data_IF_527928357229
#
_entry.id   IF_527928357229
#
_cell.length_a   1.000
_cell.length_b   1.000
_cell.length_c   1.000
_cell.angle_alpha   90.00
_cell.angle_beta   90.00
_cell.angle_gamma   90.00
#
_symmetry.space_group_name_H-M   'P 1'
#
loop_
_entity.id
_entity.type
_entity.pdbx_description
1 polymer ?
#
# COMPACT_ATOMS: atom_id res chain seq x y z
N UNK A 1 3.22 8.96 3.91
CA UNK A 1 3.57 9.92 4.95
C UNK A 1 4.89 8.91 5.43
N UNK A 2 5.20 8.33 5.23
CA UNK A 2 6.57 7.69 5.41
C UNK A 2 7.75 8.75 4.84
N UNK A 3 7.63 8.97 3.85
CA UNK A 3 8.37 9.61 3.09
C UNK A 3 8.30 11.24 3.11
N UNK A 4 7.23 11.80 3.66
CA UNK A 4 7.03 13.18 4.13
C UNK A 4 7.82 13.21 5.30
N UNK A 5 7.46 12.56 6.41
CA UNK A 5 8.43 12.37 7.38
C UNK A 5 10.08 12.58 7.49
N UNK A 6 10.46 11.77 6.59
CA UNK A 6 11.87 11.45 5.90
C UNK A 6 12.17 12.71 5.61
N UNK A 7 11.65 13.52 5.29
CA UNK A 7 11.68 14.68 4.31
C UNK A 7 11.92 15.91 5.64
N UNK A 8 10.99 15.91 6.96
CA UNK A 8 10.73 16.67 7.68
C UNK A 8 11.71 16.24 9.20
N UNK A 9 12.96 15.50 8.78
CA UNK A 9 13.39 15.01 9.86
C UNK A 9 12.67 14.02 10.93
N UNK A 10 11.27 13.67 11.09
CA UNK A 10 10.67 13.35 11.71
C UNK A 10 11.13 11.64 11.86
N UNK A 11 11.16 11.32 13.34
CA UNK A 11 11.49 9.77 13.86
C UNK A 11 9.92 8.98 13.04
N UNK A 12 10.04 8.08 12.16
CA UNK A 12 8.38 7.17 11.91
C UNK A 12 8.46 6.96 12.84
N UNK A 13 8.79 5.75 14.02
CA UNK A 13 8.31 5.08 14.67
C UNK A 13 7.80 6.24 16.03
N UNK A 14 8.46 7.09 16.13
CA UNK A 14 7.57 8.26 17.03
C UNK A 14 6.45 8.89 16.68
N UNK A 15 6.73 9.06 15.73
CA UNK A 15 5.15 9.77 14.78
C UNK A 15 3.79 8.83 14.57
N UNK A 16 4.64 7.42 14.62
CA UNK A 16 3.55 6.14 14.79
C UNK A 16 2.75 6.07 16.06
N UNK A 17 4.12 5.93 16.71
CA UNK A 17 3.18 6.02 18.39
C UNK A 17 2.22 6.98 18.81
N UNK A 18 2.68 8.06 18.25
CA UNK A 18 1.92 9.22 18.96
C UNK A 18 0.32 9.00 18.71
N UNK A 19 0.52 8.37 16.64
CA UNK A 19 -0.57 8.44 16.30
C UNK A 19 -1.90 7.28 16.61
N UNK A 20 -1.15 5.87 16.99
CA UNK A 20 -1.80 4.76 17.35
C UNK A 20 -2.12 5.31 18.87
N UNK A 21 -2.20 6.48 19.46
CA UNK A 21 -2.60 6.63 20.94
C UNK A 21 -3.98 7.13 21.27
N UNK A 22 -4.30 6.95 19.85
CA UNK A 22 -5.93 7.60 19.75
C UNK A 22 -6.72 6.00 20.29
N UNK A 23 -6.21 4.72 19.69
CA UNK A 23 -6.39 3.80 19.95
C UNK A 23 -7.57 3.26 19.10
N UNK A 24 -8.24 4.13 17.95
CA UNK A 24 -8.93 3.62 16.86
C UNK A 24 -8.29 2.89 16.06
N UNK A 25 -7.00 3.14 15.93
CA UNK A 25 -5.74 2.49 15.01
C UNK A 25 -4.60 2.06 15.68
N UNK A 26 -4.63 0.45 14.96
CA UNK A 26 -3.65 -0.47 15.95
C UNK A 26 -2.26 0.05 15.01
N UNK A 27 -1.10 -0.62 15.07
CA UNK A 27 0.27 -0.32 14.56
C UNK A 27 0.20 -1.41 13.50
N UNK A 28 -0.69 -2.21 13.03
CA UNK A 28 -0.94 -3.20 11.68
C UNK A 28 -0.62 -2.28 10.35
N UNK A 29 -0.27 -2.75 9.22
CA UNK A 29 0.34 -2.14 8.00
C UNK A 29 0.88 -0.72 8.48
N UNK A 30 1.53 -0.24 9.61
CA UNK A 30 2.20 1.75 9.24
C UNK A 30 3.37 1.00 9.16
N UNK A 31 3.87 -0.25 9.43
CA UNK A 31 5.51 -0.02 9.13
C UNK A 31 5.80 -0.26 7.92
N UNK A 32 6.78 0.98 7.65
CA UNK A 32 7.59 1.31 6.62
C UNK A 32 9.36 1.91 6.69
N UNK A 33 10.06 0.96 6.08
CA UNK A 33 9.49 -0.48 5.26
C UNK A 33 9.13 -1.65 5.63
N UNK A 34 8.01 -2.20 5.36
CA UNK A 34 7.12 -3.67 5.01
C UNK A 34 8.18 -4.66 5.76
N UNK A 35 7.70 -5.67 6.41
CA UNK A 35 8.11 -7.02 6.66
C UNK A 35 9.49 -7.34 5.66
N UNK A 36 9.04 -7.45 4.35
CA UNK A 36 9.95 -7.19 3.24
C UNK A 36 11.18 -6.51 2.93
N UNK A 37 10.81 -5.30 4.21
CA UNK A 37 12.55 -4.38 3.58
C UNK A 37 12.20 -3.34 2.59
N UNK A 38 11.25 -3.28 1.69
CA UNK A 38 11.02 -2.39 0.97
C UNK A 38 9.52 -1.66 1.51
N UNK A 39 9.65 -0.92 0.07
CA UNK A 39 8.23 -0.02 0.52
C UNK A 39 6.70 0.04 -0.34
N UNK A 40 5.87 0.18 -0.32
CA UNK A 40 4.74 -0.37 -1.02
C UNK A 40 4.51 -1.35 -0.81
N UNK A 41 4.02 -2.23 -1.58
CA UNK A 41 2.81 -3.49 -0.89
C UNK A 41 3.02 -4.28 -2.40
N UNK A 42 3.10 -5.86 -1.90
CA UNK A 42 3.48 -6.32 -3.03
C UNK A 42 3.10 -7.91 -2.81
N UNK A 43 3.44 -8.87 -3.42
CA UNK A 43 3.16 -10.53 -3.44
C UNK A 43 2.26 -10.49 -4.20
N UNK A 44 1.67 -11.65 -4.07
CA UNK A 44 0.47 -12.54 -4.51
C UNK A 44 -1.03 -12.16 -4.21
N UNK A 45 -1.90 -11.37 -3.21
CA UNK A 45 -2.52 -11.58 -2.96
C UNK A 45 -3.32 -9.65 -2.88
N UNK A 46 -2.52 -8.77 -2.17
CA UNK A 46 -2.99 -7.43 -2.07
C UNK A 46 -2.78 -7.14 -3.46
N UNK A 47 -1.74 -6.76 -4.62
CA UNK A 47 -2.07 -6.74 -5.22
C UNK A 47 -3.22 -6.48 -6.72
N UNK A 48 -3.46 -7.86 -6.59
CA UNK A 48 -4.64 -8.65 -7.23
C UNK A 48 -5.74 -7.96 -6.52
N UNK A 49 -5.96 -8.11 -5.37
CA UNK A 49 -7.63 -7.86 -4.82
C UNK A 49 -7.95 -6.32 -4.82
N UNK A 50 -6.46 -5.62 -4.51
CA UNK A 50 -6.92 -3.89 -4.95
C UNK A 50 -7.23 -3.76 -6.49
N UNK A 51 -6.31 -4.13 -7.43
CA UNK A 51 -7.11 -4.08 -8.62
C UNK A 51 -8.09 -4.86 -9.28
N UNK A 52 -8.47 -5.91 -8.37
CA UNK A 52 -10.46 -6.64 -8.35
C UNK A 52 -11.06 -5.82 -8.41
N UNK A 53 -10.89 -5.02 -7.16
CA UNK A 53 -11.87 -4.13 -6.55
C UNK A 53 -12.14 -2.56 -7.33
N UNK A 54 -10.93 -2.11 -7.30
CA UNK A 54 -11.13 -1.14 -8.75
C UNK A 54 -11.98 -1.91 -9.99
N UNK A 55 -11.43 -2.37 -10.78
CA UNK A 55 -12.25 -2.98 -12.00
C UNK A 55 -13.93 -3.01 -11.39
N UNK A 56 -14.10 -4.21 -10.36
CA UNK A 56 -15.62 -3.95 -9.94
C UNK A 56 -16.19 -2.94 -9.69
N UNK A 57 -16.21 -1.85 -9.06
CA UNK A 57 -15.98 -0.55 -8.79
C UNK A 57 -16.66 0.12 -10.22
N UNK A 58 -15.69 0.39 -11.34
CA UNK A 58 -16.05 0.65 -12.82
C UNK A 58 -17.13 0.08 -12.86
N UNK A 59 -17.22 -1.26 -13.13
CA UNK A 59 -18.41 -1.81 -14.29
C UNK A 59 -19.27 -1.47 -13.11
N UNK A 60 -19.61 -0.95 -12.24
CA UNK A 60 -20.75 -0.84 -11.16
C UNK A 60 -20.54 0.83 -11.25
N UNK A 61 -20.40 1.46 -11.65
CA UNK A 61 -20.23 2.92 -12.18
C UNK A 61 -19.69 3.86 -10.84
N UNK A 62 -18.69 3.27 -9.85
CA UNK A 62 -18.36 3.72 -9.23
C UNK A 62 -16.62 4.29 -9.45
N UNK A 63 -16.17 5.41 -8.51
CA UNK A 63 -14.77 5.70 -9.38
C UNK A 63 -14.11 5.77 -7.41
N UNK A 64 -13.39 4.51 -7.90
CA UNK A 64 -13.02 4.81 -6.60
C UNK A 64 -11.52 5.21 -6.93
N UNK A 65 -11.49 6.55 -6.65
CA UNK A 65 -10.43 7.49 -6.46
C UNK A 65 -9.20 7.37 -5.33
N UNK A 66 -9.55 6.74 -3.73
CA UNK A 66 -8.50 7.02 -3.21
C UNK A 66 -7.68 5.39 -3.57
N UNK A 67 -8.13 4.21 -3.88
CA UNK A 67 -7.41 3.22 -4.01
C UNK A 67 -6.90 2.91 -5.31
N UNK A 68 -7.24 4.00 -6.52
CA UNK A 68 -6.46 3.92 -7.92
C UNK A 68 -5.32 5.07 -7.57
N UNK A 69 -5.45 5.93 -6.49
CA UNK A 69 -4.27 6.70 -5.90
C UNK A 69 -3.41 6.28 -5.53
N UNK A 70 -4.14 5.07 -4.61
CA UNK A 70 -2.94 4.22 -3.48
C UNK A 70 -2.00 3.13 -4.47
N UNK A 71 -2.74 2.91 -5.70
CA UNK A 71 -2.20 1.82 -6.53
C UNK A 71 -1.15 2.66 -7.30
N UNK A 72 -1.60 3.85 -7.99
CA UNK A 72 -0.22 4.38 -8.34
C UNK A 72 0.68 5.65 -7.60
N UNK A 73 0.80 5.02 -6.61
CA UNK A 73 1.69 5.43 -5.49
C UNK A 73 2.44 4.56 -5.23
N UNK A 74 1.61 3.15 -5.08
CA UNK A 74 2.45 1.88 -5.03
C UNK A 74 3.72 1.37 -6.20
N UNK A 75 3.05 1.52 -7.68
CA UNK A 75 3.78 1.55 -8.54
C UNK A 75 4.94 2.60 -8.45
N UNK A 76 5.04 3.43 -7.78
CA UNK A 76 6.01 4.87 -7.71
C UNK A 76 6.87 4.70 -6.74
N UNK A 77 6.55 3.73 -5.78
CA UNK A 77 7.35 3.21 -4.46
C UNK A 77 7.95 2.09 -4.61
N UNK A 78 7.25 1.25 -5.45
CA UNK A 78 7.84 -0.15 -5.68
C UNK A 78 8.00 -0.43 -7.22
N UNK A 79 8.79 -0.23 -8.32
CA UNK A 79 9.08 -0.26 -9.57
C UNK A 79 9.74 -1.39 -9.61
N UNK A 80 10.28 -2.60 -8.48
CA UNK A 80 10.57 -4.17 -9.42
C UNK A 80 9.03 -4.60 -9.49
N UNK A 81 7.89 -4.25 -8.83
CA UNK A 81 6.96 -4.83 -9.19
C UNK A 81 6.63 -6.61 -8.99
N UNK A 82 7.21 -7.06 -7.95
CA UNK A 82 7.04 -8.03 -7.65
C UNK A 82 5.88 -9.53 -7.78
N UNK A 83 4.88 -9.07 -7.79
CA UNK A 83 3.68 -8.91 -8.18
C UNK A 83 3.89 -9.91 -9.87
N UNK A 84 4.28 -8.93 -10.53
CA UNK A 84 4.20 -9.68 -11.81
C UNK A 84 5.30 -11.23 -12.66
N UNK A 85 6.43 -11.90 -11.34
CA UNK A 85 6.51 -12.47 -11.84
C UNK A 85 5.90 -13.47 -10.60
N UNK A 86 5.27 -13.49 -10.32
CA UNK A 86 4.09 -14.27 -9.16
C UNK A 86 2.69 -14.98 -10.32
N UNK A 87 2.76 -14.17 -11.72
CA UNK A 87 2.09 -14.71 -12.62
C UNK A 87 2.21 -16.44 -12.81
N UNK A 88 0.42 -16.70 -12.91
CA UNK A 88 0.20 -17.95 -12.74
C UNK A 88 0.19 -18.80 -11.31
N UNK A 89 0.35 -18.04 -10.37
CA UNK A 89 0.27 -18.39 -8.74
C UNK A 89 -0.82 -17.69 -8.23
N UNK A 90 -0.73 -16.63 -8.64
CA UNK A 90 -1.85 -15.63 -8.41
C UNK A 90 -2.71 -14.84 -9.83
N UNK A 91 -4.01 -14.67 -10.11
CA UNK A 91 -4.70 -13.68 -11.02
C UNK A 91 -4.15 -12.70 -11.45
N UNK A 92 -2.70 -11.84 -11.56
CA UNK A 92 -2.48 -10.64 -12.04
C UNK A 92 -2.65 -10.01 -13.14
N UNK A 93 -3.49 -9.06 -13.85
CA UNK A 93 -3.41 -9.09 -15.18
C UNK A 93 -3.40 -7.25 -14.98
#
# INVERSE_FOLDING_TARGET
>A
MRILADKCGVQWETAVDGFVRDGRIGHSHLQVPGPDGKFGFGGSCFPKDLRAIIQFAEENGVDMRTLKAAWETNLEVRPERDWEELKGRSVIK
#
